data_IF_403817232653
#
_entry.id   IF_403817232653
#
_cell.length_a   1.000
_cell.length_b   1.000
_cell.length_c   1.000
_cell.angle_alpha   90.00
_cell.angle_beta   90.00
_cell.angle_gamma   90.00
#
_symmetry.space_group_name_H-M   'P 1'
#
loop_
_entity.id
_entity.type
_entity.pdbx_description
1 polymer ?
#
# COMPACT_ATOMS: atom_id res chain seq x y z
N UNK A 1 -9.62 17.49 16.11
CA UNK A 1 -10.61 18.36 15.21
C UNK A 1 -10.80 19.51 14.66
N UNK A 2 -10.28 20.43 16.02
CA UNK A 2 -9.89 22.09 15.92
C UNK A 2 -8.77 22.36 14.62
N UNK A 3 -7.95 21.44 14.78
CA UNK A 3 -6.81 22.16 13.93
C UNK A 3 -6.79 21.23 12.76
N UNK A 4 -7.06 22.63 11.57
CA UNK A 4 -6.97 21.64 10.11
C UNK A 4 -6.03 20.97 9.37
N UNK A 5 -5.26 20.99 10.12
CA UNK A 5 -4.40 19.34 9.43
C UNK A 5 -4.81 18.43 10.08
N UNK A 6 -5.48 18.12 11.33
CA UNK A 6 -5.75 16.71 11.81
C UNK A 6 -7.15 16.75 11.11
N UNK A 7 -7.44 17.49 11.01
CA UNK A 7 -9.39 17.67 10.38
C UNK A 7 -8.73 16.61 8.57
N UNK A 8 -7.79 17.42 7.96
CA UNK A 8 -7.49 17.16 6.99
C UNK A 8 -7.61 15.61 6.18
N UNK A 9 -6.23 14.73 7.99
CA UNK A 9 -6.04 13.50 7.87
C UNK A 9 -6.94 12.70 7.69
N UNK A 10 -7.88 13.26 8.80
CA UNK A 10 -9.33 12.41 8.56
C UNK A 10 -10.15 12.69 7.37
N UNK A 11 -10.18 13.37 7.23
CA UNK A 11 -10.85 13.69 5.78
C UNK A 11 -10.15 12.53 4.84
N UNK A 12 -9.24 12.88 4.77
CA UNK A 12 -8.36 12.30 3.55
C UNK A 12 -8.13 10.38 3.71
N UNK A 13 -8.14 9.89 5.33
CA UNK A 13 -8.57 8.60 5.75
C UNK A 13 -10.36 8.22 5.31
N UNK A 14 -11.53 9.13 5.17
CA UNK A 14 -12.49 8.90 4.91
C UNK A 14 -12.97 8.54 3.37
N UNK A 15 -12.32 9.08 2.79
CA UNK A 15 -12.26 10.00 1.33
C UNK A 15 -11.76 8.17 0.52
N UNK A 16 -10.31 6.94 1.10
CA UNK A 16 -9.28 6.66 0.51
C UNK A 16 -10.49 5.51 0.92
N UNK A 17 -11.09 5.43 2.16
CA UNK A 17 -11.93 4.04 2.77
C UNK A 17 -13.01 4.19 2.20
N UNK A 18 -13.90 5.25 1.42
CA UNK A 18 -15.00 5.42 0.76
C UNK A 18 -14.17 4.76 -0.09
N UNK A 19 -13.31 5.28 -1.22
CA UNK A 19 -12.97 4.59 -2.37
C UNK A 19 -12.97 3.17 -2.73
N UNK A 20 -11.91 2.80 -1.97
CA UNK A 20 -11.56 1.33 -1.50
C UNK A 20 -13.02 0.49 -1.40
N UNK A 21 -14.40 0.97 0.15
CA UNK A 21 -15.15 0.13 -0.48
C UNK A 21 -16.01 0.40 -2.12
N UNK A 22 -15.98 1.48 -2.40
CA UNK A 22 -16.69 2.03 -3.76
C UNK A 22 -15.71 0.39 -4.63
N UNK A 23 -14.87 1.00 -5.33
CA UNK A 23 -13.78 -0.46 -5.81
C UNK A 23 -14.39 -1.96 -5.41
N UNK A 24 -14.54 -2.18 -4.03
CA UNK A 24 -15.03 -3.47 -3.67
C UNK A 24 -16.53 -3.81 -4.17
N UNK A 25 -17.48 -2.90 -3.68
CA UNK A 25 -18.87 -3.11 -3.74
C UNK A 25 -19.08 -3.35 -5.18
N UNK A 26 -18.19 -2.39 -6.35
CA UNK A 26 -17.93 -2.60 -7.89
C UNK A 26 -17.66 -3.61 -8.21
N UNK A 27 -17.30 -4.67 -7.53
CA UNK A 27 -16.67 -5.77 -8.08
C UNK A 27 -15.46 -5.65 -8.83
N UNK A 28 -14.37 -4.55 -8.67
CA UNK A 28 -13.38 -4.34 -9.40
C UNK A 28 -12.46 -4.87 -8.09
N UNK A 29 -12.07 -5.42 -7.40
CA UNK A 29 -11.04 -5.75 -6.57
C UNK A 29 -11.40 -7.37 -6.89
N UNK A 30 -12.78 -8.09 -7.24
CA UNK A 30 -13.05 -9.27 -7.20
C UNK A 30 -12.69 -9.93 -8.91
N UNK A 31 -13.07 -8.66 -10.25
CA UNK A 31 -12.21 -8.43 -11.29
C UNK A 31 -10.88 -8.81 -11.41
N UNK A 32 -10.17 -8.57 -10.82
CA UNK A 32 -8.68 -8.47 -10.51
C UNK A 32 -8.00 -9.34 -9.90
N UNK A 33 -8.93 -10.10 -8.74
CA UNK A 33 -8.18 -10.83 -8.53
C UNK A 33 -8.70 -12.51 -9.02
N UNK A 34 -9.84 -12.46 -9.94
CA UNK A 34 -10.03 -13.42 -10.71
C UNK A 34 -9.01 -13.90 -11.72
N UNK A 35 -8.61 -12.51 -12.81
CA UNK A 35 -7.83 -12.47 -13.50
C UNK A 35 -6.07 -12.47 -12.96
N UNK A 36 -6.07 -12.15 -11.93
CA UNK A 36 -4.69 -12.44 -11.11
C UNK A 36 -4.37 -14.44 -11.19
N UNK A 37 -5.76 -14.82 -10.58
CA UNK A 37 -5.94 -16.53 -10.26
C UNK A 37 -5.68 -16.85 -11.13
N UNK A 38 -6.09 -16.64 -12.29
CA UNK A 38 -5.33 -17.20 -13.34
C UNK A 38 -4.11 -17.26 -13.86
N UNK A 39 -3.66 -16.46 -13.78
CA UNK A 39 -2.29 -15.91 -13.81
C UNK A 39 -1.23 -16.58 -12.92
N UNK A 40 -1.44 -16.73 -11.44
CA UNK A 40 -0.84 -17.45 -10.72
C UNK A 40 -1.23 -18.88 -10.53
N UNK A 41 0.04 -19.48 -11.48
CA UNK A 41 0.16 -20.93 -11.12
C UNK A 41 0.54 -22.09 -10.81
N UNK A 42 2.25 -21.22 -9.85
CA UNK A 42 2.57 -21.89 -8.55
C UNK A 42 2.16 -20.73 -7.65
N UNK A 43 2.71 -21.31 -6.28
CA UNK A 43 2.75 -20.83 -4.79
C UNK A 43 4.01 -19.23 -4.91
N UNK A 44 4.91 -19.50 -5.98
CA UNK A 44 6.30 -18.58 -6.03
C UNK A 44 5.32 -17.28 -6.65
N UNK A 45 4.64 -17.54 -7.80
CA UNK A 45 4.36 -16.61 -9.09
C UNK A 45 2.94 -15.69 -7.80
N UNK A 46 2.40 -16.81 -7.63
CA UNK A 46 1.31 -16.06 -6.50
C UNK A 46 2.03 -15.10 -5.36
N UNK A 47 2.45 -15.50 -4.68
CA UNK A 47 3.37 -14.57 -3.45
C UNK A 47 4.21 -13.30 -4.31
N UNK A 48 4.37 -13.65 -5.53
CA UNK A 48 5.26 -12.66 -6.18
C UNK A 48 4.49 -11.41 -7.10
N UNK A 49 3.18 -11.83 -7.45
CA UNK A 49 1.95 -11.14 -7.77
C UNK A 49 1.54 -10.16 -6.48
N UNK A 50 1.44 -10.93 -5.05
CA UNK A 50 0.90 -10.41 -4.16
C UNK A 50 2.07 -9.41 -3.66
N UNK A 51 2.92 -9.57 -3.61
CA UNK A 51 4.34 -8.08 -3.47
C UNK A 51 4.51 -7.35 -4.27
N UNK A 52 3.90 -7.75 -5.61
CA UNK A 52 3.98 -6.59 -6.84
C UNK A 52 2.78 -5.85 -6.60
N UNK A 53 1.70 -6.58 -6.75
CA UNK A 53 0.34 -5.60 -6.06
C UNK A 53 0.95 -4.80 -5.16
N UNK A 54 1.42 -5.45 -3.53
CA UNK A 54 1.35 -4.62 -2.26
C UNK A 54 2.77 -3.06 -2.75
N UNK A 55 3.60 -2.95 -3.91
CA UNK A 55 4.56 -2.19 -4.60
C UNK A 55 3.39 -1.47 -5.29
N UNK A 56 2.73 -1.88 -6.13
CA UNK A 56 1.64 -0.83 -6.64
C UNK A 56 0.60 -0.30 -6.10
N UNK A 57 0.06 -0.59 -4.85
CA UNK A 57 -0.55 0.53 -3.77
C UNK A 57 0.27 0.87 -2.65
N UNK A 58 1.16 1.87 -3.39
CA UNK A 58 2.26 2.38 -2.61
C UNK A 58 1.89 3.43 -1.79
N UNK A 59 0.47 4.43 -1.97
CA UNK A 59 0.29 5.58 -1.62
C UNK A 59 -0.36 5.60 -0.07
N UNK A 60 -1.06 4.60 -0.15
CA UNK A 60 -0.97 4.02 1.64
C UNK A 60 -0.95 2.74 1.95
N UNK A 61 -0.72 3.01 3.49
CA UNK A 61 -0.54 1.30 3.74
C UNK A 61 -1.50 0.39 4.57
N UNK A 62 -3.24 0.96 4.67
CA UNK A 62 -4.27 0.49 5.49
C UNK A 62 -4.91 0.46 3.62
N UNK A 63 -4.79 1.28 2.46
CA UNK A 63 -5.32 1.09 1.49
C UNK A 63 -4.64 -0.53 0.70
N UNK A 64 -2.97 -0.98 1.05
CA UNK A 64 -2.28 -1.54 0.50
C UNK A 64 -3.39 -3.20 1.04
N UNK A 65 -3.34 -3.29 2.49
CA UNK A 65 -3.70 -4.38 3.02
C UNK A 65 -5.35 -4.70 3.04
N UNK A 66 -6.32 -3.45 2.68
CA UNK A 66 -7.34 -3.56 2.33
C UNK A 66 -7.84 -3.97 0.93
N UNK A 67 -6.82 -3.64 -0.15
CA UNK A 67 -6.98 -3.90 -1.37
C UNK A 67 -6.42 -5.47 -1.40
N UNK A 68 -5.23 -5.42 -1.53
CA UNK A 68 -4.26 -6.76 -2.03
C UNK A 68 -4.73 -7.57 -1.01
N UNK A 69 -5.61 -7.42 0.58
CA UNK A 69 -5.73 -8.75 1.08
C UNK A 69 -6.74 -9.83 0.65
N UNK A 70 -7.98 -8.87 0.23
CA UNK A 70 -9.25 -9.63 -0.35
C UNK A 70 -8.82 -10.22 -1.74
N UNK A 71 -7.78 -9.66 -2.69
CA UNK A 71 -7.76 -10.10 -3.60
C UNK A 71 -7.25 -11.17 -3.89
N UNK A 72 -5.74 -11.16 -2.68
CA UNK A 72 -5.22 -12.14 -3.08
C UNK A 72 -5.51 -13.90 -2.33
N UNK A 73 -6.41 -13.49 -1.12
CA UNK A 73 -6.57 -14.41 -0.51
C UNK A 73 -7.08 -15.77 -1.01
N UNK A 74 -8.26 -15.90 -1.45
CA UNK A 74 -8.87 -16.83 -2.60
C UNK A 74 -7.87 -17.60 -3.42
N UNK A 75 -6.39 -16.81 -3.53
CA UNK A 75 -5.47 -17.08 -4.77
C UNK A 75 -4.33 -17.70 -3.50
N UNK A 76 -4.12 -17.29 -2.70
CA UNK A 76 -3.47 -18.11 -1.81
C UNK A 76 -3.98 -19.17 -0.97
N UNK A 77 -4.95 -19.64 -0.85
CA UNK A 77 -5.84 -20.72 -0.03
C UNK A 77 -5.86 -22.05 -1.89
N UNK A 78 -6.12 -21.30 -3.11
CA UNK A 78 -5.73 -22.47 -3.78
C UNK A 78 -4.67 -22.64 -4.41
N UNK A 79 -4.16 -21.82 -3.83
CA UNK A 79 -2.13 -22.08 -3.88
C UNK A 79 -1.57 -22.51 -2.83
N UNK A 80 -2.11 -23.38 -1.81
CA UNK A 80 -2.01 -23.84 -0.56
C UNK A 80 -0.56 -23.08 0.32
N UNK A 81 -0.75 -21.94 -0.02
CA UNK A 81 -0.06 -20.58 0.27
C UNK A 81 -0.44 -19.82 1.96
N UNK A 82 0.20 -20.14 2.99
CA UNK A 82 -0.84 -19.95 4.29
C UNK A 82 -0.94 -18.53 4.42
N UNK A 83 -2.25 -18.36 5.62
CA UNK A 83 -2.86 -16.86 5.60
C UNK A 83 -2.09 -16.27 6.48
N UNK A 84 -1.34 -16.77 7.30
CA UNK A 84 0.22 -15.88 7.66
C UNK A 84 1.26 -15.19 6.98
N UNK A 85 1.58 -16.52 5.85
CA UNK A 85 2.66 -16.04 4.85
C UNK A 85 1.91 -14.95 3.85
N UNK A 86 0.44 -14.66 3.70
CA UNK A 86 0.19 -13.95 2.88
C UNK A 86 -0.35 -12.46 3.66
N UNK A 87 -0.52 -12.99 4.92
CA UNK A 87 -0.45 -11.52 5.74
C UNK A 87 0.77 -10.74 5.85
N UNK A 88 1.94 -11.73 5.70
CA UNK A 88 3.45 -11.29 6.47
C UNK A 88 3.49 -10.63 5.19
N UNK A 89 3.45 -10.90 3.53
CA UNK A 89 3.64 -10.07 2.21
C UNK A 89 3.44 -8.80 2.59
N UNK A 90 1.68 -8.60 2.38
CA UNK A 90 0.95 -7.63 2.34
C UNK A 90 1.53 -7.09 3.61
N UNK A 91 1.56 -6.95 4.64
CA UNK A 91 1.63 -5.98 5.84
C UNK A 91 3.28 -5.58 5.75
N UNK A 92 4.52 -6.66 5.07
CA UNK A 92 5.86 -6.03 5.16
C UNK A 92 5.87 -5.40 3.76
N UNK A 93 4.68 -5.43 2.81
CA UNK A 93 4.88 -4.45 1.76
C UNK A 93 4.31 -3.08 1.94
N UNK A 94 3.41 -3.08 2.87
CA UNK A 94 2.28 -2.23 2.71
C UNK A 94 3.34 -0.83 3.63
N UNK A 95 3.84 -0.93 4.66
CA UNK A 95 4.65 0.42 5.26
C UNK A 95 6.08 0.98 5.05
N UNK A 96 6.73 0.03 4.48
CA UNK A 96 7.91 -0.02 4.11
C UNK A 96 7.98 0.38 2.30
N UNK A 97 6.83 0.45 1.65
CA UNK A 97 6.60 0.88 -0.08
C UNK A 97 6.09 2.57 0.22
N UNK A 98 5.24 2.81 1.04
CA UNK A 98 4.26 3.90 1.78
C UNK A 98 5.98 4.86 2.58
N UNK A 99 6.62 4.03 2.95
CA UNK A 99 7.40 5.38 3.80
C UNK A 99 8.94 5.29 2.37
N UNK A 100 9.09 4.56 1.42
CA UNK A 100 9.59 4.98 0.41
C UNK A 100 9.32 6.09 -0.97
N UNK A 101 8.09 5.55 -0.92
CA UNK A 101 7.27 6.27 -1.71
C UNK A 101 7.46 7.78 -1.45
N UNK A 102 7.48 8.86 -3.03
CA UNK A 102 7.97 10.42 -2.62
C UNK A 102 6.15 10.85 -2.66
N UNK A 103 4.70 9.81 -3.41
CA UNK A 103 3.75 10.24 -2.84
C UNK A 103 3.33 9.27 -1.57
N UNK A 104 3.00 9.83 -0.67
CA UNK A 104 2.72 8.54 0.13
C UNK A 104 1.69 9.17 0.60
N UNK A 105 1.15 8.72 2.11
CA UNK A 105 -0.18 9.71 3.12
C UNK A 105 1.20 9.76 4.32
N UNK A 106 2.42 9.50 4.12
CA UNK A 106 3.11 9.70 5.44
C UNK A 106 4.09 10.65 5.25
N UNK A 107 3.81 11.04 3.70
CA UNK A 107 5.12 11.76 3.69
C UNK A 107 5.47 13.33 4.32
N UNK A 108 3.53 13.79 4.18
CA UNK A 108 3.60 14.98 4.57
C UNK A 108 3.86 15.13 6.12
N UNK A 109 3.53 14.14 7.12
CA UNK A 109 3.67 14.17 8.51
C UNK A 109 5.23 13.86 8.77
N UNK A 110 5.87 13.26 7.56
CA UNK A 110 7.26 13.09 7.94
C UNK A 110 7.88 13.98 7.74
N UNK A 111 7.66 14.78 7.06
CA UNK A 111 8.61 16.43 6.16
C UNK A 111 7.83 17.57 6.87
N UNK A 112 7.08 17.34 7.53
CA UNK A 112 6.33 18.51 8.59
C UNK A 112 7.39 18.47 10.06
N UNK A 113 7.93 16.95 10.54
CA UNK A 113 8.37 16.64 11.93
C UNK A 113 9.95 16.72 11.51
N UNK A 114 10.14 16.54 10.31
CA UNK A 114 11.81 17.15 9.73
C UNK A 114 12.13 18.30 9.82
N UNK A 115 10.73 19.26 9.20
CA UNK A 115 10.58 20.62 9.11
C UNK A 115 10.92 21.01 10.31
N UNK A 116 10.13 20.72 11.33
CA UNK A 116 9.72 21.53 12.49
C UNK A 116 10.98 20.82 13.23
N UNK A 117 11.97 19.64 13.49
CA UNK A 117 13.09 19.67 14.02
C UNK A 117 13.97 20.11 14.09
N UNK A 118 14.57 20.65 12.34
CA UNK A 118 15.64 21.62 12.40
C UNK A 118 15.19 23.06 12.23
N UNK A 119 13.70 23.39 12.62
CA UNK A 119 13.53 24.78 12.93
C UNK A 119 14.27 24.86 14.60
N UNK A 120 13.83 24.27 15.45
CA UNK A 120 13.87 24.13 16.55
C UNK A 120 15.26 24.25 17.24
N UNK A 121 16.20 23.66 16.20
CA UNK A 121 17.70 24.06 16.36
C UNK A 121 18.51 25.10 15.58
N UNK A 122 17.34 26.44 15.26
CA UNK A 122 17.78 27.04 14.26
C UNK A 122 18.14 27.13 12.97
N UNK A 123 18.49 25.87 12.68
CA UNK A 123 18.62 25.35 10.84
C UNK A 123 17.96 25.45 10.25
N UNK A 124 17.55 26.30 8.86
CA UNK A 124 16.66 26.83 8.16
C UNK A 124 17.41 25.76 7.06
N UNK A 125 16.53 24.60 6.94
CA UNK A 125 16.43 23.53 5.59
C UNK A 125 15.23 23.18 5.34
N UNK A 126 14.88 22.84 3.91
CA UNK A 126 13.85 21.18 3.18
C UNK A 126 13.79 20.92 3.93
N UNK A 127 12.48 20.10 4.78
CA UNK A 127 12.34 18.90 4.66
C UNK A 127 12.13 17.97 4.49
N UNK A 128 11.47 18.16 2.70
CA UNK A 128 11.11 17.45 1.98
C UNK A 128 12.90 16.92 0.97
N UNK A 129 13.83 18.14 0.98
CA UNK A 129 15.02 17.61 0.42
C UNK A 129 15.54 16.85 1.53
N UNK A 130 15.86 16.85 2.83
CA UNK A 130 16.52 16.12 4.04
C UNK A 130 15.38 14.53 3.57
N UNK A 131 14.29 14.45 3.52
CA UNK A 131 13.76 13.52 3.65
C UNK A 131 14.00 12.69 1.76
N UNK A 132 14.04 13.11 1.08
CA UNK A 132 14.85 12.17 -0.14
C UNK A 132 15.88 11.81 0.55
N UNK A 133 17.11 12.64 0.67
CA UNK A 133 18.46 12.15 1.50
C UNK A 133 18.44 11.11 2.32
N UNK A 134 17.01 10.73 2.75
CA UNK A 134 17.07 9.70 3.98
C UNK A 134 17.02 8.49 2.97
N UNK A 135 15.89 8.21 1.96
CA UNK A 135 15.58 7.20 0.76
C UNK A 135 16.43 6.01 1.06
N UNK A 136 17.60 6.53 0.52
CA UNK A 136 18.62 5.56 0.54
C UNK A 136 19.20 4.50 1.58
N UNK A 137 18.84 4.98 2.89
CA UNK A 137 19.38 4.72 4.06
C UNK A 137 18.06 4.14 5.12
N UNK A 138 16.97 4.02 4.49
CA UNK A 138 15.75 3.35 5.18
C UNK A 138 15.79 1.62 5.36
N UNK A 139 17.04 1.34 5.63
CA UNK A 139 17.17 0.05 5.06
C UNK A 139 16.58 -1.49 5.55
N UNK A 140 16.07 -0.66 6.04
CA UNK A 140 15.19 -1.21 6.80
C UNK A 140 13.76 -2.26 6.14
N UNK A 141 13.28 -0.79 5.41
CA UNK A 141 12.21 -0.95 4.06
C UNK A 141 12.96 -1.62 2.88
N UNK A 142 14.23 -1.03 2.73
CA UNK A 142 15.00 -2.06 1.20
C UNK A 142 15.14 -3.51 1.64
N UNK A 143 15.75 -3.80 2.35
CA UNK A 143 15.82 -4.99 2.89
C UNK A 143 15.12 -5.76 3.65
N UNK A 144 13.50 -5.60 4.05
CA UNK A 144 12.80 -6.59 4.01
C UNK A 144 11.70 -6.88 2.75
N UNK A 145 11.77 -5.83 1.81
CA UNK A 145 11.12 -6.04 0.20
C UNK A 145 12.32 -7.20 -0.26
N UNK A 146 13.52 -6.51 -0.06
CA UNK A 146 14.66 -7.57 -0.64
C UNK A 146 14.15 -9.63 -0.23
N UNK A 147 13.93 -8.97 0.92
CA UNK A 147 14.17 -10.54 2.09
C UNK A 147 12.77 -11.18 1.56
N UNK A 148 11.46 -10.56 1.41
CA UNK A 148 10.52 -11.18 1.26
C UNK A 148 10.97 -11.61 -0.68
N UNK A 149 11.61 -11.27 -0.94
CA UNK A 149 11.65 -11.79 -2.73
C UNK A 149 12.46 -13.03 -2.74
N UNK A 150 13.28 -12.94 -2.05
CA UNK A 150 14.52 -13.97 -1.09
C UNK A 150 13.44 -15.41 -0.73
N UNK A 151 12.94 -15.08 -0.14
CA UNK A 151 12.18 -16.29 0.42
C UNK A 151 11.40 -16.58 -0.34
N UNK A 152 10.66 -16.23 -1.13
CA UNK A 152 9.38 -16.56 -2.07
C UNK A 152 10.65 -17.40 -3.27
N UNK A 153 11.72 -16.64 -3.45
CA UNK A 153 12.45 -17.51 -4.66
C UNK A 153 12.68 -18.83 -4.24
N UNK A 154 13.75 -18.68 -2.67
CA UNK A 154 14.17 -19.87 -2.27
C UNK A 154 12.95 -20.92 -1.99
N UNK A 155 11.66 -20.32 -1.34
CA UNK A 155 10.70 -20.98 -0.94
C UNK A 155 11.28 -21.39 0.72
N UNK A 156 12.22 -20.81 1.39
CA UNK A 156 12.79 -20.95 2.48
C UNK A 156 12.03 -20.19 3.60
N UNK A 157 10.97 -20.79 4.78
CA UNK A 157 10.75 -20.18 5.53
C UNK A 157 11.29 -20.56 6.69
N UNK A 158 11.20 -19.20 8.11
CA UNK A 158 11.71 -19.67 9.24
C UNK A 158 10.45 -19.83 10.47
N UNK A 159 11.40 -20.43 11.65
CA UNK A 159 10.49 -20.66 12.71
C UNK A 159 9.04 -20.63 12.63
N UNK A 160 8.22 -19.95 13.12
CA UNK A 160 6.61 -20.12 13.05
C UNK A 160 6.45 -20.06 11.13
N UNK A 161 6.69 -19.28 10.66
CA UNK A 161 6.01 -19.42 9.58
C UNK A 161 6.03 -20.68 8.93
N UNK A 162 7.46 -21.46 9.02
CA UNK A 162 7.62 -22.39 8.20
C UNK A 162 6.47 -23.64 8.82
N UNK A 163 6.35 -23.28 10.36
CA UNK A 163 5.17 -24.38 10.51
C UNK A 163 3.75 -24.18 10.11
N UNK A 164 3.61 -22.57 9.21
CA UNK A 164 2.35 -21.96 8.84
C UNK A 164 1.88 -22.79 7.85
N UNK A 165 2.81 -22.45 6.81
CA UNK A 165 3.34 -22.90 5.71
C UNK A 165 2.84 -24.66 5.03
N UNK A 166 3.67 -25.54 6.34
CA UNK A 166 3.76 -26.70 6.36
C UNK A 166 2.18 -27.46 6.55
N UNK A 167 1.49 -27.04 7.44
CA UNK A 167 0.41 -26.67 7.73
C UNK A 167 -0.80 -26.72 6.63
N UNK A 168 -0.42 -25.29 5.73
CA UNK A 168 -1.23 -25.07 4.72
C UNK A 168 -1.50 -26.25 3.62
N UNK A 169 0.06 -26.60 3.59
CA UNK A 169 0.39 -27.91 2.28
C UNK A 169 -0.23 -29.02 3.02
N UNK A 170 -0.18 -29.40 4.14
CA UNK A 170 -0.98 -30.68 4.50
C UNK A 170 -2.46 -30.60 5.05
N UNK A 171 -3.07 -29.93 4.77
CA UNK A 171 -4.82 -29.34 5.50
C UNK A 171 -4.90 -29.33 3.96
N UNK A 172 -5.32 -30.54 3.24
CA UNK A 172 -5.83 -30.70 1.74
C UNK A 172 -7.35 -31.32 2.77
N UNK A 173 -7.59 -31.87 3.42
CA UNK A 173 -8.94 -32.35 3.95
C UNK A 173 -9.46 -31.95 5.10
N UNK A 174 -9.81 -30.58 5.56
CA UNK A 174 -10.21 -30.13 6.74
C UNK A 174 -11.39 -28.94 5.99
N UNK A 175 -12.25 -29.45 5.62
CA UNK A 175 -13.57 -28.84 5.39
C UNK A 175 -13.68 -27.46 4.95
N UNK A 176 -14.83 -26.79 3.96
CA UNK A 176 -15.11 -26.01 4.05
C UNK A 176 -16.01 -24.90 4.94
N UNK A 177 -16.18 -25.50 6.19
CA UNK A 177 -16.58 -25.06 7.26
C UNK A 177 -15.70 -24.50 8.15
N UNK A 178 -14.73 -24.33 8.81
CA UNK A 178 -14.06 -23.43 9.28
C UNK A 178 -13.14 -22.42 8.41
N UNK A 179 -13.53 -22.48 7.13
CA UNK A 179 -13.71 -21.12 6.19
C UNK A 179 -14.56 -20.08 6.26
N UNK A 180 -15.78 -20.64 6.50
CA UNK A 180 -17.00 -19.94 7.08
C UNK A 180 -16.80 -18.81 7.90
N UNK A 181 -16.51 -19.22 8.97
CA UNK A 181 -16.41 -18.32 10.13
C UNK A 181 -15.46 -17.69 10.42
N UNK A 182 -14.86 -17.43 9.03
CA UNK A 182 -13.39 -16.09 9.21
C UNK A 182 -14.17 -15.39 8.47
N UNK A 183 -15.19 -15.72 7.29
CA UNK A 183 -16.02 -14.66 6.50
C UNK A 183 -16.57 -13.93 6.82
N UNK A 184 -17.22 -13.97 7.95
CA UNK A 184 -18.16 -12.75 8.94
C UNK A 184 -17.75 -11.24 8.28
N UNK A 185 -16.44 -10.70 8.46
CA UNK A 185 -15.94 -9.89 7.85
C UNK A 185 -15.43 -9.19 6.42
N UNK A 186 -15.64 -9.78 5.99
CA UNK A 186 -15.62 -10.17 4.41
C UNK A 186 -17.20 -9.97 3.44
N UNK A 187 -18.06 -10.87 3.80
CA UNK A 187 -19.11 -9.66 3.82
C UNK A 187 -19.37 -8.25 3.30
N UNK A 188 -19.23 -7.11 4.18
CA UNK A 188 -19.15 -6.03 3.78
C UNK A 188 -18.52 -5.34 2.16
N UNK A 189 -17.22 -6.43 2.00
CA UNK A 189 -16.28 -5.95 0.47
C UNK A 189 -16.62 -7.29 -0.23
N UNK A 190 -17.63 -7.76 -0.36
CA UNK A 190 -18.72 -8.50 -1.53
C UNK A 190 -18.77 -6.94 -2.54
N UNK A 191 -18.88 -7.78 -3.69
CA UNK A 191 -19.84 -7.15 -4.83
C UNK A 191 -21.06 -7.26 -5.06
N UNK A 192 -21.76 -5.95 -4.80
CA UNK A 192 -23.64 -5.82 -4.75
C UNK A 192 -23.85 -6.95 -5.63
N UNK A 193 -24.89 -7.96 -5.25
CA UNK A 193 -25.82 -8.74 -6.42
C UNK A 193 -26.23 -8.52 -7.73
N UNK A 194 -25.70 -9.19 -8.73
CA UNK A 194 -25.79 -8.65 -10.34
C UNK A 194 -24.80 -7.71 -10.55
N UNK A 195 -23.79 -7.03 -9.68
CA UNK A 195 -22.65 -6.33 -10.56
C UNK A 195 -21.61 -6.95 -11.88
N UNK A 196 -22.14 -6.46 -12.78
CA UNK A 196 -20.43 -7.01 -13.70
C UNK A 196 -19.38 -6.67 -13.38
N UNK A 197 -18.95 -7.85 -13.07
CA UNK A 197 -17.20 -8.04 -12.86
C UNK A 197 -16.18 -7.42 -13.97
N UNK A 198 -15.82 -6.41 -13.50
CA UNK A 198 -14.51 -5.51 -14.98
C UNK A 198 -13.80 -5.03 -13.89
N UNK A 199 -12.82 -5.57 -14.53
CA UNK A 199 -10.88 -4.83 -14.01
C UNK A 199 -11.12 -3.63 -14.49
N UNK A 200 -12.13 -2.66 -14.91
CA UNK A 200 -12.23 -1.24 -14.58
C UNK A 200 -12.32 -0.65 -14.03
N UNK A 201 -13.82 -1.26 -12.90
CA UNK A 201 -13.98 -1.12 -12.22
C UNK A 201 -13.19 -0.75 -10.75
N UNK A 202 -12.19 -1.19 -10.76
CA UNK A 202 -10.57 -1.07 -10.15
C UNK A 202 -10.02 0.01 -10.85
N UNK A 203 -9.99 0.00 -11.71
CA UNK A 203 -8.35 1.19 -12.49
C UNK A 203 -8.93 2.19 -12.64
N UNK A 204 -10.35 2.81 -12.65
CA UNK A 204 -10.57 3.67 -13.11
C UNK A 204 -10.96 4.92 -11.38
N UNK A 205 -11.37 3.74 -10.65
CA UNK A 205 -11.37 4.86 -9.46
C UNK A 205 -9.84 5.11 -8.50
N UNK A 206 -9.13 4.33 -9.12
CA UNK A 206 -7.86 4.14 -8.17
C UNK A 206 -6.63 5.19 -9.14
N UNK A 207 -6.90 5.11 -10.43
CA UNK A 207 -6.69 6.05 -11.27
C UNK A 207 -6.75 7.53 -11.38
N UNK A 208 -8.29 7.72 -10.83
CA UNK A 208 -8.66 8.97 -11.07
C UNK A 208 -7.88 9.40 -9.79
N UNK A 209 -7.70 8.79 -8.29
CA UNK A 209 -7.61 9.02 -7.04
C UNK A 209 -5.79 9.54 -7.44
N UNK A 210 -5.04 8.06 -7.77
CA UNK A 210 -3.49 8.57 -8.25
C UNK A 210 -3.08 10.16 -9.23
N UNK A 211 -4.27 10.44 -10.30
CA UNK A 211 -4.31 11.33 -11.09
C UNK A 211 -4.95 12.77 -10.49
N UNK A 212 -5.61 12.65 -9.73
CA UNK A 212 -6.22 13.76 -8.81
C UNK A 212 -5.02 14.25 -7.76
N UNK A 213 -4.81 13.42 -7.47
CA UNK A 213 -3.31 13.65 -6.73
C UNK A 213 -1.95 14.54 -6.72
N UNK A 214 -1.97 13.88 -7.76
CA UNK A 214 -0.82 14.29 -8.83
C UNK A 214 -0.94 15.74 -9.70
N UNK A 215 -2.35 15.95 -10.07
CA UNK A 215 -2.52 17.41 -10.29
C UNK A 215 -2.81 18.05 -8.81
N UNK A 216 -2.97 17.79 -8.08
CA UNK A 216 -3.64 18.30 -6.56
C UNK A 216 -2.28 18.88 -6.23
N UNK A 217 -1.10 17.98 -5.79
CA UNK A 217 0.12 18.76 -6.01
C UNK A 217 1.11 19.30 -6.96
N UNK A 218 1.04 19.54 -8.05
CA UNK A 218 1.09 20.20 -8.87
C UNK A 218 0.45 21.70 -8.87
N UNK A 219 -0.90 21.84 -8.73
CA UNK A 219 -1.38 22.99 -8.45
C UNK A 219 -0.88 23.84 -7.23
N UNK A 220 -0.99 22.85 -5.82
CA UNK A 220 -0.12 23.58 -4.92
C UNK A 220 0.98 24.02 -4.61
N UNK A 221 1.83 22.92 -5.26
CA UNK A 221 3.18 24.11 -5.69
C UNK A 221 3.18 25.35 -6.49
N UNK A 222 2.29 25.14 -7.60
CA UNK A 222 2.47 26.26 -8.46
C UNK A 222 1.69 27.83 -8.01
N UNK A 223 0.81 27.61 -7.04
CA UNK A 223 0.15 28.20 -6.12
C UNK A 223 1.07 29.12 -5.15
N UNK A 224 1.50 28.21 -4.32
CA UNK A 224 2.91 28.45 -3.51
C UNK A 224 3.73 29.45 -4.18
N UNK A 225 4.48 29.02 -5.36
CA UNK A 225 5.45 30.06 -6.16
C UNK A 225 4.96 30.80 -6.41
N UNK A 226 3.86 31.23 -7.18
CA UNK A 226 2.58 32.32 -7.05
C UNK A 226 2.53 33.22 -6.14
N UNK A 227 2.54 32.61 -5.14
CA UNK A 227 2.03 33.91 -3.91
C UNK A 227 3.29 34.36 -3.46
N UNK A 228 4.66 33.34 -4.04
CA UNK A 228 5.98 34.49 -3.61
C UNK A 228 6.25 33.76 -2.23
N UNK A 229 6.06 32.32 -1.64
CA UNK A 229 6.47 31.60 -0.54
C UNK A 229 7.82 31.28 -1.56
N UNK A 230 9.03 31.96 -1.39
CA UNK A 230 10.06 31.91 -1.42
C UNK A 230 10.78 30.25 -0.61
N UNK A 231 9.97 29.73 -0.17
CA UNK A 231 10.46 28.28 0.29
C UNK A 231 10.70 27.35 -0.64
N UNK A 232 9.51 27.32 -2.04
CA UNK A 232 9.36 26.58 -2.97
C UNK A 232 10.52 26.81 -3.94
N UNK A 233 10.87 28.00 -4.22
CA UNK A 233 12.25 28.30 -4.97
C UNK A 233 13.25 27.86 -4.18
N UNK A 234 13.41 27.94 -2.91
CA UNK A 234 14.54 27.96 -2.09
C UNK A 234 15.10 26.37 -2.55
N UNK A 235 13.97 25.59 -1.96
CA UNK A 235 13.84 24.11 -2.12
C UNK A 235 14.52 23.69 -3.43
N UNK A 236 14.26 24.14 -4.83
CA UNK A 236 14.62 23.41 -5.71
C UNK A 236 15.82 24.41 -6.06
N UNK A 237 16.36 25.27 -6.04
CA UNK A 237 17.52 26.09 -6.24
C UNK A 237 18.32 25.88 -5.24
N UNK A 238 18.26 25.54 -3.50
CA UNK A 238 19.20 25.14 -3.15
C UNK A 238 19.53 23.28 -2.83
N UNK A 239 18.90 22.79 -3.89
CA UNK A 239 19.74 21.36 -4.18
C UNK A 239 20.86 20.99 -5.32
N UNK A 240 21.13 22.16 -5.55
CA UNK A 240 22.25 21.88 -6.82
C UNK A 240 23.66 21.44 -5.63
N UNK A 241 24.49 20.55 -6.13
CA UNK A 241 25.42 20.01 -5.59
C UNK A 241 26.14 21.01 -5.61
N UNK A 242 26.99 21.15 -4.92
CA UNK A 242 28.31 21.88 -4.73
C UNK A 242 29.18 20.71 -4.27
#
# INVERSE_FOLDING_TARGET
LSDPWNAGIVMQVLVIGGVINLVAKMGGAKAIAEALAKKAKTAKSAQLITWFLGICVFFDDYANSLIVGPIMRPVADKMKISRERLAFIIDATAAPIAGLAIISTWIGLEVSLISEGFESIGVETSGFGVFLQTIPYRFYNILILAFIVITIITLREFGPMRKAEISARKLKDLTNEEIAVTSSHMDELEPKEGVKLSIWNAIVPIGALIISAIVAFYYSGYSSIMAGDDIAIKAIVTNSPL
#
